data_IF_723656236311
#
_entry.id   IF_723656236311
#
_cell.length_a   1.000
_cell.length_b   1.000
_cell.length_c   1.000
_cell.angle_alpha   90.00
_cell.angle_beta   90.00
_cell.angle_gamma   90.00
#
_symmetry.space_group_name_H-M   'P 1'
#
loop_
_entity.id
_entity.type
_entity.pdbx_description
1 polymer ?
#
# COMPACT_ATOMS: atom_id res chain seq x y z
N UNK A 1 6.88 58.40 -37.92
CA UNK A 1 5.93 57.41 -36.92
C UNK A 1 6.59 56.61 -36.19
N UNK A 2 6.29 56.72 -34.66
CA UNK A 2 6.91 55.14 -34.02
C UNK A 2 6.87 53.92 -34.19
N UNK A 3 7.99 53.10 -34.06
CA UNK A 3 8.34 51.68 -33.93
C UNK A 3 7.33 51.00 -32.57
N UNK A 4 7.40 49.59 -32.28
CA UNK A 4 7.56 48.88 -31.56
C UNK A 4 7.80 47.72 -31.93
N UNK A 5 8.82 47.25 -31.19
CA UNK A 5 10.01 45.73 -31.54
C UNK A 5 9.86 44.61 -31.49
N UNK A 6 10.70 43.96 -31.91
CA UNK A 6 10.55 42.43 -31.54
C UNK A 6 9.72 41.68 -30.64
N UNK A 7 9.04 41.03 -31.25
CA UNK A 7 8.36 40.13 -30.19
C UNK A 7 9.50 39.07 -29.75
N UNK A 8 10.08 39.30 -28.64
CA UNK A 8 11.20 38.25 -28.30
C UNK A 8 10.27 37.13 -27.72
N UNK A 9 10.53 36.18 -28.29
CA UNK A 9 10.21 34.14 -27.80
C UNK A 9 10.30 34.76 -26.50
N UNK A 10 9.60 34.37 -25.64
CA UNK A 10 9.72 34.56 -24.03
C UNK A 10 10.11 33.13 -23.65
N UNK A 11 11.20 33.46 -22.48
CA UNK A 11 12.16 31.94 -22.16
C UNK A 11 10.85 31.31 -21.72
N UNK A 12 9.57 31.47 -21.91
CA UNK A 12 8.47 30.89 -20.76
C UNK A 12 8.79 28.86 -20.74
N UNK A 13 9.30 28.28 -22.36
CA UNK A 13 9.41 26.94 -22.53
C UNK A 13 10.39 26.37 -21.24
N UNK A 14 11.48 27.23 -21.29
CA UNK A 14 12.15 26.80 -20.11
C UNK A 14 11.85 26.73 -18.93
N UNK A 15 10.95 27.24 -18.35
CA UNK A 15 9.82 27.36 -17.03
C UNK A 15 9.00 26.37 -16.77
N UNK A 16 8.62 26.47 -17.78
CA UNK A 16 7.34 25.21 -18.23
C UNK A 16 7.49 23.54 -18.42
N UNK A 17 8.66 23.96 -19.00
CA UNK A 17 9.62 22.07 -19.09
C UNK A 17 9.92 21.79 -17.16
N UNK A 18 10.33 22.50 -16.83
CA UNK A 18 11.32 22.66 -15.59
C UNK A 18 10.19 22.42 -14.74
N UNK A 19 8.44 22.65 -15.00
CA UNK A 19 7.45 22.46 -13.87
C UNK A 19 7.42 21.14 -14.16
N UNK A 20 6.90 20.78 -15.07
CA UNK A 20 6.47 18.82 -16.06
C UNK A 20 7.86 18.47 -15.36
N UNK A 21 9.19 18.37 -15.53
CA UNK A 21 9.95 17.60 -14.88
C UNK A 21 10.29 17.49 -13.48
N UNK A 22 9.62 18.47 -12.77
CA UNK A 22 9.64 18.24 -11.57
C UNK A 22 8.28 17.79 -11.09
N UNK A 23 7.10 17.74 -12.20
CA UNK A 23 6.25 16.69 -11.53
C UNK A 23 6.27 15.62 -11.99
N UNK A 24 6.79 15.08 -12.83
CA UNK A 24 7.29 13.30 -13.44
C UNK A 24 8.36 12.96 -12.19
N UNK A 25 9.53 13.74 -11.94
CA UNK A 25 10.27 13.00 -10.55
C UNK A 25 9.40 12.66 -9.98
N UNK A 26 8.51 13.83 -8.97
CA UNK A 26 7.43 13.47 -7.90
C UNK A 26 6.72 12.66 -8.36
N UNK A 27 6.07 12.58 -9.14
CA UNK A 27 5.40 10.95 -9.36
C UNK A 27 6.19 9.63 -9.61
N UNK A 28 7.48 9.89 -10.05
CA UNK A 28 8.61 8.81 -10.20
C UNK A 28 8.73 8.29 -8.59
N UNK A 29 9.09 9.33 -7.59
CA UNK A 29 9.07 9.58 -6.66
C UNK A 29 8.56 8.72 -5.98
N UNK A 30 7.05 8.86 -6.28
CA UNK A 30 5.50 8.63 -5.37
C UNK A 30 5.49 7.24 -5.24
N UNK A 31 6.01 6.49 -6.74
CA UNK A 31 5.61 5.08 -7.13
C UNK A 31 6.68 4.08 -6.78
N UNK A 32 8.38 4.88 -6.50
CA UNK A 32 9.37 3.95 -6.25
C UNK A 32 9.25 3.78 -4.42
N UNK A 33 8.62 4.97 -4.21
CA UNK A 33 8.79 4.78 -2.18
C UNK A 33 7.42 4.01 -2.16
N UNK A 34 6.65 4.22 -2.94
CA UNK A 34 5.09 2.90 -2.75
C UNK A 34 5.78 1.41 -3.16
N UNK A 35 6.63 1.10 -3.89
CA UNK A 35 6.62 0.12 -4.56
C UNK A 35 7.67 -0.79 -3.01
N UNK A 36 8.72 -0.16 -2.43
CA UNK A 36 9.55 -1.31 -1.15
C UNK A 36 8.54 -0.93 -0.34
N UNK A 37 7.51 -0.56 -0.04
CA UNK A 37 6.50 -0.66 1.39
C UNK A 37 5.19 -1.18 0.57
N UNK A 38 5.52 -1.74 -0.51
CA UNK A 38 3.89 -2.69 -1.71
C UNK A 38 4.51 -4.09 -2.09
N UNK A 39 5.65 -4.10 -2.05
CA UNK A 39 6.57 -5.60 -2.04
C UNK A 39 5.92 -6.56 -1.05
N UNK A 40 5.22 -5.95 0.39
CA UNK A 40 4.14 -7.15 0.96
C UNK A 40 2.74 -6.65 0.69
N UNK A 41 2.11 -5.59 -0.08
CA UNK A 41 0.80 -5.55 -0.46
C UNK A 41 0.20 -6.20 -1.73
N UNK A 42 1.10 -6.46 -3.02
CA UNK A 42 0.86 -6.69 -4.04
C UNK A 42 -0.49 -7.73 -4.11
N UNK A 43 -0.57 -8.68 -2.68
CA UNK A 43 -1.64 -9.86 -2.40
C UNK A 43 -2.73 -9.24 -1.93
N UNK A 44 -2.55 -7.99 -1.58
CA UNK A 44 -3.70 -7.23 -0.78
C UNK A 44 -4.78 -6.75 -1.07
N UNK A 45 -4.46 -6.02 -2.41
CA UNK A 45 -5.52 -5.32 -3.24
C UNK A 45 -6.45 -5.81 -3.84
N UNK A 46 -6.25 -7.62 -4.11
CA UNK A 46 -7.64 -7.93 -4.65
C UNK A 46 -8.19 -9.23 -3.73
N UNK A 47 -7.11 -9.47 -2.57
CA UNK A 47 -8.07 -10.63 -1.65
C UNK A 47 -8.86 -9.78 -0.67
N UNK A 48 -8.64 -8.66 -0.51
CA UNK A 48 -9.62 -7.93 0.75
C UNK A 48 -10.74 -6.59 -0.24
N UNK A 49 -11.86 -6.74 0.51
CA UNK A 49 -13.14 -5.20 -0.49
C UNK A 49 -12.93 -4.24 0.23
N UNK A 50 -12.99 -2.73 -0.69
CA UNK A 50 -12.70 -1.67 -0.10
C UNK A 50 -12.75 -1.63 1.46
N UNK A 51 -14.31 -2.07 1.85
CA UNK A 51 -14.66 -1.70 3.27
C UNK A 51 -13.47 -1.83 4.58
N UNK A 52 -12.68 -3.68 4.02
CA UNK A 52 -11.11 -3.91 5.06
C UNK A 52 -10.42 -3.63 4.63
N UNK A 53 -10.27 -2.81 2.88
CA UNK A 53 -8.71 -1.94 3.22
C UNK A 53 -8.92 -0.39 3.29
N UNK A 54 -9.80 0.02 3.19
CA UNK A 54 -10.17 1.62 4.22
C UNK A 54 -10.08 1.58 5.66
N UNK A 55 -9.77 0.69 5.96
CA UNK A 55 -9.87 0.69 8.19
C UNK A 55 -8.28 1.03 7.83
N UNK A 56 -8.12 2.53 8.73
CA UNK A 56 -7.13 2.05 9.00
C UNK A 56 -6.55 1.35 10.21
N UNK A 57 -5.30 0.84 9.80
CA UNK A 57 -4.46 0.34 10.91
C UNK A 57 -4.08 0.98 11.94
N UNK A 58 -4.06 0.60 13.52
CA UNK A 58 -3.57 1.39 14.80
C UNK A 58 -2.04 1.47 14.47
N UNK A 59 -1.76 2.58 14.61
CA UNK A 59 -0.06 2.92 14.48
C UNK A 59 0.62 2.11 15.43
N UNK A 60 0.35 1.31 16.45
CA UNK A 60 1.11 0.48 17.31
C UNK A 60 0.52 -1.10 17.19
N UNK A 61 -0.01 -1.24 15.64
CA UNK A 61 -0.87 -2.82 14.60
C UNK A 61 0.75 -3.75 15.20
N UNK A 62 1.26 -4.09 15.64
CA UNK A 62 1.77 -5.24 15.38
C UNK A 62 0.90 -6.42 14.62
N UNK A 63 1.83 -6.77 13.90
CA UNK A 63 1.09 -8.32 13.19
C UNK A 63 1.30 -9.20 14.58
N UNK A 64 0.05 -10.59 14.25
CA UNK A 64 0.24 -11.18 15.64
C UNK A 64 1.18 -11.95 15.55
N UNK A 65 1.90 -12.61 16.54
CA UNK A 65 3.04 -13.49 16.86
C UNK A 65 1.94 -14.76 16.95
N UNK A 66 2.09 -15.34 15.67
CA UNK A 66 1.34 -16.45 16.12
C UNK A 66 1.98 -17.56 14.82
N UNK A 67 2.53 -19.36 15.68
CA UNK A 67 2.48 -19.99 14.42
C UNK A 67 1.85 -20.09 13.62
N UNK A 68 2.47 -20.11 12.43
CA UNK A 68 1.63 -20.01 10.66
C UNK A 68 1.26 -21.81 10.79
N UNK A 69 -0.18 -21.26 10.16
CA UNK A 69 -0.91 -22.75 10.13
C UNK A 69 -0.23 -23.12 8.48
N UNK A 70 -0.12 -24.21 8.85
CA UNK A 70 0.36 -25.20 7.15
C UNK A 70 -0.27 -26.29 6.54
N UNK A 71 -1.84 -26.33 7.40
CA UNK A 71 -2.35 -27.39 6.96
C UNK A 71 -2.75 -28.88 7.88
N UNK A 72 -1.67 -29.13 8.67
CA UNK A 72 -1.33 -29.69 9.47
C UNK A 72 -2.12 -30.18 11.26
N UNK A 73 -2.66 -28.79 11.72
CA UNK A 73 -3.24 -28.70 13.11
C UNK A 73 -4.47 -28.45 12.57
N UNK A 74 -5.36 -28.49 13.91
CA UNK A 74 -7.04 -28.01 13.62
C UNK A 74 -7.69 -26.79 13.17
N UNK A 75 -7.87 -27.02 12.14
CA UNK A 75 -8.59 -25.05 11.52
C UNK A 75 -9.38 -24.66 12.46
N UNK A 76 -9.82 -25.49 13.45
CA UNK A 76 -10.64 -24.43 14.48
C UNK A 76 -10.11 -24.18 15.68
N UNK A 77 -8.63 -24.56 16.11
CA UNK A 77 -8.60 -24.52 17.27
C UNK A 77 -6.94 -23.34 16.54
N UNK A 78 -6.68 -23.50 15.45
CA UNK A 78 -6.02 -22.07 15.06
C UNK A 78 -6.96 -20.79 14.76
N UNK A 79 -8.05 -20.76 14.53
CA UNK A 79 -8.86 -19.67 14.20
C UNK A 79 -9.29 -19.08 15.54
N UNK A 80 -9.50 -20.13 16.90
CA UNK A 80 -9.73 -20.13 18.12
C UNK A 80 -8.45 -18.79 18.53
N UNK A 81 -7.45 -19.54 18.11
CA UNK A 81 -5.84 -18.97 18.50
C UNK A 81 -5.69 -17.64 17.90
N UNK A 82 -6.20 -17.35 16.77
CA UNK A 82 -6.35 -16.10 15.62
C UNK A 82 -7.55 -15.04 16.57
N UNK A 83 -8.91 -15.45 16.67
CA UNK A 83 -9.71 -14.59 17.00
C UNK A 83 -9.16 -13.82 18.43
N UNK A 84 -8.54 -15.15 19.67
CA UNK A 84 -7.70 -14.81 20.86
C UNK A 84 -7.07 -13.64 21.19
N UNK A 85 -6.53 -13.19 19.89
CA UNK A 85 -5.43 -11.91 19.93
C UNK A 85 -6.31 -10.95 19.84
N UNK A 86 -5.87 -10.06 20.50
CA UNK A 86 -6.88 -8.57 21.48
C UNK A 86 -7.02 -7.67 19.97
N UNK A 87 -6.97 -8.41 19.10
CA UNK A 87 -7.48 -7.25 17.75
C UNK A 87 -9.22 -6.95 17.91
N UNK A 88 -9.10 -5.77 17.78
CA UNK A 88 -10.46 -5.12 18.52
C UNK A 88 -11.17 -5.13 17.44
N UNK A 89 -10.73 -4.96 15.84
CA UNK A 89 -11.61 -4.67 14.41
C UNK A 89 -11.06 -5.89 13.69
N UNK A 90 -12.61 -6.20 13.52
CA UNK A 90 -12.99 -7.64 12.03
C UNK A 90 -12.23 -7.01 11.00
N UNK A 91 -12.14 -5.98 10.43
CA UNK A 91 -11.32 -5.69 9.37
C UNK A 91 -9.63 -5.85 9.39
N UNK A 92 -9.23 -5.43 10.58
CA UNK A 92 -8.08 -5.68 10.57
C UNK A 92 -7.51 -6.93 11.09
N UNK A 93 -8.71 -7.59 11.54
CA UNK A 93 -8.61 -9.48 11.88
C UNK A 93 -8.42 -9.86 10.10
N UNK A 94 -9.58 -9.35 9.47
CA UNK A 94 -9.12 -9.81 8.04
C UNK A 94 -8.03 -9.71 7.47
N UNK A 95 -7.29 -8.53 7.51
CA UNK A 95 -5.66 -8.35 7.52
C UNK A 95 -5.03 -8.63 7.83
N UNK A 96 -4.53 -9.39 9.21
CA UNK A 96 -3.80 -10.24 9.92
C UNK A 96 -3.98 -11.26 9.45
N UNK A 97 -5.21 -12.07 8.87
CA UNK A 97 -5.10 -13.54 9.06
C UNK A 97 -4.49 -14.29 7.90
N UNK A 98 -3.80 -13.37 6.14
CA UNK A 98 -3.04 -13.99 5.50
C UNK A 98 -1.90 -14.56 5.92
N UNK A 99 -0.97 -13.41 6.69
CA UNK A 99 0.36 -14.03 6.66
C UNK A 99 0.35 -14.98 8.17
N UNK A 100 -0.71 -15.56 8.68
CA UNK A 100 -0.77 -16.90 9.25
C UNK A 100 -0.52 -17.91 8.92
N UNK A 101 -0.72 -17.82 7.72
CA UNK A 101 -0.95 -18.83 6.19
C UNK A 101 0.34 -19.69 6.17
N UNK A 102 0.87 -20.77 5.73
CA UNK A 102 1.86 -20.90 4.96
C UNK A 102 1.75 -22.59 4.30
N UNK A 103 2.39 -22.77 3.09
CA UNK A 103 2.39 -23.90 2.45
C UNK A 103 1.31 -24.32 1.31
N UNK A 104 0.31 -25.10 1.58
CA UNK A 104 -0.70 -25.20 1.04
C UNK A 104 -2.07 -24.89 1.95
N UNK A 105 -2.11 -23.96 2.74
CA UNK A 105 -3.03 -23.31 3.80
C UNK A 105 -3.19 -22.13 2.78
N UNK A 106 -1.63 -21.60 1.59
CA UNK A 106 -2.11 -20.19 1.18
C UNK A 106 -2.57 -20.41 -0.43
N UNK A 107 -2.34 -21.78 -1.22
CA UNK A 107 -3.06 -22.18 -1.88
C UNK A 107 -4.57 -22.25 -2.51
#
# INVERSE_FOLDING_TARGET
MVAPPTLGETPVLGLEQRLEDRMGQKIAEAISKKSSKQQSIVLEEDLFTTEVVDVPLPRDFEQPKMEKYDGSSDPIDHLRAFVDLRVTLDAIMCRAFPPTLKREARD
#
